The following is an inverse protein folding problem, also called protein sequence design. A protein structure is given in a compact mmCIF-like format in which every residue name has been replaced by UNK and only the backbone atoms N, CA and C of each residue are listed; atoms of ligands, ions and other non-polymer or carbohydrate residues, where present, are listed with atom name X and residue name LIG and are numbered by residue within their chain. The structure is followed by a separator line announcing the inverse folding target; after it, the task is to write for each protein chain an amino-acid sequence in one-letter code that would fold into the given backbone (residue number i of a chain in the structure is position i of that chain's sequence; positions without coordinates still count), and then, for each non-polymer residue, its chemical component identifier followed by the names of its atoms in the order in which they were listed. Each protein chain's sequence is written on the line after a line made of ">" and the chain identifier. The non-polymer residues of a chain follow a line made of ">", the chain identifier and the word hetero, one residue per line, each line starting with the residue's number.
data_IF_934742718410
#
_entry.id   IF_934742718410
#
_cell.length_a   1.000
_cell.length_b   1.000
_cell.length_c   1.000
_cell.angle_alpha   90.00
_cell.angle_beta   90.00
_cell.angle_gamma   90.00
#
_symmetry.space_group_name_H-M   'P 1'
#
loop_
_entity.id
_entity.type
_entity.pdbx_description
1 polymer ?
#
# COMPACT_ATOMS: atom_id res chain seq x y z
N UNK A 1 -6.94 0.45 17.18
CA UNK A 1 -5.71 0.89 15.53
C UNK A 1 -5.93 1.57 15.41
N UNK A 2 -4.35 2.47 15.26
CA UNK A 2 -4.81 4.24 15.18
C UNK A 2 -4.69 4.26 13.76
N UNK A 3 -5.82 5.41 12.78
CA UNK A 3 -6.17 5.99 12.00
C UNK A 3 -5.99 7.11 11.65
N UNK A 4 -5.10 7.39 10.20
CA UNK A 4 -5.20 8.83 10.24
C UNK A 4 -5.72 9.43 8.92
N UNK A 5 -6.71 10.77 8.73
CA UNK A 5 -7.34 11.02 8.11
C UNK A 5 -6.68 12.47 7.28
N UNK A 6 -6.41 12.39 5.96
CA UNK A 6 -6.02 13.54 5.25
C UNK A 6 -6.59 13.60 4.09
N UNK A 7 -7.48 14.91 4.38
CA UNK A 7 -8.74 15.23 3.03
C UNK A 7 -8.65 16.97 2.57
N UNK A 8 -9.25 17.42 1.97
CA UNK A 8 -9.14 18.57 1.29
C UNK A 8 -9.86 19.20 2.18
N UNK A 9 -8.64 20.64 2.40
CA UNK A 9 -9.05 21.57 3.49
C UNK A 9 -10.27 22.38 2.50
N UNK A 10 -11.31 22.34 2.56
CA UNK A 10 -12.92 22.91 2.33
C UNK A 10 -13.71 23.69 3.17
N UNK A 11 -13.27 25.21 3.07
CA UNK A 11 -14.50 25.86 4.17
C UNK A 11 -16.00 25.21 3.54
N UNK A 12 -16.61 25.57 4.62
CA UNK A 12 -18.50 25.16 5.13
C UNK A 12 -18.80 23.70 4.40
N UNK A 13 -20.45 23.57 3.85
CA UNK A 13 -20.89 22.40 4.03
C UNK A 13 -20.47 21.23 2.70
N UNK A 14 -19.68 20.13 2.88
CA UNK A 14 -19.14 19.34 1.91
C UNK A 14 -20.46 18.36 1.55
N UNK A 15 -20.32 17.86 0.57
CA UNK A 15 -21.36 16.69 0.25
C UNK A 15 -21.18 15.50 0.41
N UNK A 16 -21.63 14.69 1.46
CA UNK A 16 -21.92 13.35 1.16
C UNK A 16 -20.90 12.55 0.78
N UNK A 17 -19.76 12.02 0.58
CA UNK A 17 -19.28 10.86 -0.24
C UNK A 17 -18.72 12.03 -1.46
N UNK A 18 -18.26 13.08 -1.15
CA UNK A 18 -17.96 13.95 -2.40
C UNK A 18 -16.67 13.38 -2.76
N UNK A 19 -15.64 12.70 -2.14
CA UNK A 19 -14.49 12.77 -2.73
C UNK A 19 -14.16 10.75 -2.59
N UNK A 20 -13.25 10.70 -3.65
CA UNK A 20 -12.82 8.79 -4.00
C UNK A 20 -12.04 8.46 -2.48
N UNK A 21 -12.46 7.54 -1.94
CA UNK A 21 -11.45 7.45 -0.22
C UNK A 21 -9.60 6.21 -1.07
N UNK A 22 -8.98 7.21 -0.52
CA UNK A 22 -7.98 6.26 -0.67
C UNK A 22 -7.30 5.34 0.33
N UNK A 23 -6.58 4.48 0.85
CA UNK A 23 -6.14 3.92 1.77
C UNK A 23 -5.12 3.11 1.58
N UNK A 24 -4.11 3.70 2.40
CA UNK A 24 -2.88 2.92 2.61
C UNK A 24 -2.19 2.10 3.36
N UNK A 25 -1.82 1.45 3.25
CA UNK A 25 -0.55 0.22 4.32
C UNK A 25 0.86 0.60 3.87
N UNK A 26 1.37 0.46 4.99
CA UNK A 26 2.58 1.03 5.59
C UNK A 26 3.44 -0.74 4.90
N UNK A 27 5.05 -0.71 4.64
CA UNK A 27 5.95 -1.83 4.64
C UNK A 27 5.82 -2.92 6.20
N UNK A 28 6.59 -3.30 6.85
CA UNK A 28 7.44 -3.82 7.80
C UNK A 28 8.01 -2.91 7.91
N UNK A 29 7.71 -2.87 9.70
CA UNK A 29 8.51 -1.59 9.99
C UNK A 29 8.19 -0.21 9.96
N UNK A 30 7.34 0.37 9.28
CA UNK A 30 6.79 1.66 8.67
C UNK A 30 5.79 2.02 9.87
N UNK A 31 5.02 2.98 9.54
CA UNK A 31 4.14 3.11 10.10
C UNK A 31 2.87 4.73 9.79
N UNK A 32 2.20 5.35 10.06
CA UNK A 32 1.21 5.96 9.47
C UNK A 32 1.41 6.87 8.26
N UNK A 33 2.68 7.98 8.78
CA UNK A 33 3.50 8.61 7.89
C UNK A 33 4.52 8.62 7.48
N UNK A 34 4.28 6.89 6.73
CA UNK A 34 5.79 6.78 6.02
C UNK A 34 5.62 7.33 4.70
N UNK A 35 4.76 7.71 3.80
CA UNK A 35 4.18 8.07 2.29
C UNK A 35 3.25 9.86 2.96
N UNK A 36 3.74 10.51 3.88
CA UNK A 36 2.84 11.45 4.04
C UNK A 36 2.64 12.71 2.57
N UNK A 37 3.61 12.66 2.07
CA UNK A 37 3.79 13.31 0.76
C UNK A 37 2.55 13.28 -0.15
N UNK A 38 2.57 11.56 -0.35
CA UNK A 38 1.80 10.97 -1.27
C UNK A 38 0.37 11.36 -0.84
N UNK A 39 0.03 11.30 0.56
CA UNK A 39 -1.61 11.54 0.99
C UNK A 39 -1.21 13.21 1.20
N UNK A 40 -0.40 14.03 0.91
CA UNK A 40 -1.12 15.44 0.99
C UNK A 40 -1.46 15.84 -0.40
N UNK A 41 -0.39 15.05 -1.65
CA UNK A 41 -0.59 15.17 -2.95
C UNK A 41 -2.09 14.68 -3.10
N UNK A 42 -2.60 13.64 -2.84
CA UNK A 42 -3.89 12.70 -2.94
C UNK A 42 -4.51 13.53 -2.40
N UNK A 43 -4.42 14.35 -1.58
CA UNK A 43 -5.57 15.33 -0.76
C UNK A 43 -6.06 17.02 -1.58
N UNK A 44 -4.89 17.42 -1.91
CA UNK A 44 -4.60 18.15 -2.57
C UNK A 44 -5.47 17.58 -4.10
N UNK A 45 -5.33 16.88 -4.55
CA UNK A 45 -6.03 16.02 -5.61
C UNK A 45 -7.87 15.86 -5.48
N UNK A 46 -8.14 16.23 -4.48
CA UNK A 46 -9.73 15.88 -4.20
C UNK A 46 -9.71 14.54 -3.80
N UNK A 47 -8.82 14.18 -2.83
CA UNK A 47 -8.83 12.52 -2.14
C UNK A 47 -9.50 12.78 -0.61
N UNK A 48 -10.23 11.90 -0.06
CA UNK A 48 -9.80 11.66 1.48
C UNK A 48 -9.17 10.05 1.82
N UNK A 49 -8.10 10.94 2.29
CA UNK A 49 -7.24 9.52 2.13
C UNK A 49 -6.22 9.01 3.92
N UNK A 50 -7.03 7.67 4.16
CA UNK A 50 -6.87 7.20 4.82
C UNK A 50 -5.56 6.54 5.70
N UNK A 51 -4.84 6.68 6.12
CA UNK A 51 -3.57 5.92 6.14
C UNK A 51 -3.42 4.81 7.81
N UNK A 52 -3.34 3.93 7.83
CA UNK A 52 -3.49 3.44 8.79
C UNK A 52 -2.18 2.82 9.77
N UNK A 53 -2.23 2.19 11.03
CA UNK A 53 -0.59 1.84 11.37
C UNK A 53 -1.23 0.32 11.95
N UNK A 54 -0.16 -0.75 11.47
CA UNK A 54 -0.74 -2.19 12.31
C UNK A 54 0.14 -2.43 13.19
N UNK A 55 -0.58 -2.67 14.39
CA UNK A 55 0.01 -2.53 15.48
C UNK A 55 0.70 -3.65 15.50
N UNK A 56 2.02 -4.06 16.64
CA UNK A 56 2.85 -4.67 16.29
C UNK A 56 3.71 -5.13 15.05
N UNK A 57 3.35 -4.76 14.10
CA UNK A 57 3.94 -4.81 12.57
C UNK A 57 4.73 -3.35 12.40
N UNK A 58 3.90 -2.10 12.67
CA UNK A 58 4.58 -0.92 12.79
C UNK A 58 6.09 -0.73 14.01
N UNK A 59 6.76 -0.04 13.78
CA UNK A 59 7.98 0.63 14.17
C UNK A 59 7.72 0.73 15.75
N UNK A 60 6.69 2.04 15.68
CA UNK A 60 6.32 2.16 16.79
C UNK A 60 4.36 2.65 16.41
N UNK A 61 3.71 2.25 17.13
CA UNK A 61 2.32 3.20 17.21
C UNK A 61 1.70 3.64 18.88
N UNK A 62 0.73 4.45 18.52
CA UNK A 62 -0.14 4.89 19.86
C UNK A 62 -1.29 4.49 20.19
N UNK A 63 -1.47 3.60 21.43
CA UNK A 63 -2.86 3.27 21.80
C UNK A 63 -3.67 4.68 22.01
N UNK A 64 -5.00 4.73 21.68
CA UNK A 64 -6.09 5.50 22.58
C UNK A 64 -5.71 6.28 24.02
N UNK A 65 -5.20 5.52 24.33
CA UNK A 65 -4.62 6.06 25.81
C UNK A 65 -3.26 6.73 25.93
N UNK A 66 -2.48 7.19 24.75
CA UNK A 66 -1.08 7.58 24.71
C UNK A 66 -0.38 6.41 24.94
N UNK A 67 -0.29 4.75 25.05
CA UNK A 67 0.89 4.44 25.44
C UNK A 67 1.10 3.80 24.16
N UNK A 68 2.72 4.08 24.20
CA UNK A 68 3.41 3.81 23.15
C UNK A 68 3.43 2.02 22.86
N UNK A 69 3.17 1.38 21.64
CA UNK A 69 2.95 0.19 21.25
C UNK A 69 4.27 0.03 20.12
N UNK A 70 5.66 -0.34 20.27
CA UNK A 70 6.48 -1.19 19.59
C UNK A 70 5.99 -2.12 18.82
N UNK A 71 6.71 -2.44 17.68
CA UNK A 71 7.07 -4.17 16.67
C UNK A 71 7.36 -5.01 18.01
N UNK A 72 6.36 -5.97 17.64
CA UNK A 72 6.52 -7.29 17.92
C UNK A 72 7.97 -8.08 17.94
N UNK A 73 8.97 -7.95 18.68
CA UNK A 73 9.90 -9.18 18.79
C UNK A 73 9.99 -10.10 17.86
N UNK A 74 9.13 -11.24 18.24
CA UNK A 74 8.73 -12.27 17.14
C UNK A 74 8.68 -11.82 15.99
N UNK A 75 8.06 -10.62 15.51
CA UNK A 75 7.80 -10.26 14.13
C UNK A 75 9.14 -9.84 13.74
N UNK A 76 10.20 -9.20 14.78
CA UNK A 76 11.73 -8.89 14.04
C UNK A 76 12.59 -9.93 13.59
N UNK A 77 12.33 -11.22 14.74
CA UNK A 77 12.71 -12.20 14.29
C UNK A 77 12.92 -12.85 13.09
N UNK A 78 11.35 -13.55 13.10
CA UNK A 78 10.76 -13.67 11.70
C UNK A 78 11.21 -12.75 10.42
N UNK A 79 11.51 -11.85 10.68
CA UNK A 79 11.70 -10.97 9.41
C UNK A 79 13.22 -11.03 9.47
N UNK A 80 14.53 -11.20 10.58
CA UNK A 80 15.87 -11.57 10.00
C UNK A 80 15.63 -12.82 9.32
N UNK A 81 14.77 -13.88 10.21
CA UNK A 81 14.94 -15.39 9.90
C UNK A 81 14.42 -15.40 8.06
N UNK A 82 13.27 -14.89 7.58
CA UNK A 82 13.02 -15.25 6.34
C UNK A 82 14.02 -14.65 5.66
N UNK A 83 14.81 -13.35 5.71
CA UNK A 83 15.84 -12.71 5.20
C UNK A 83 17.30 -13.74 5.02
N UNK A 84 17.71 -14.89 5.50
CA UNK A 84 18.78 -15.34 5.76
C UNK A 84 18.68 -16.51 5.01
N UNK A 85 20.00 -16.47 4.00
CA UNK A 85 20.41 -17.57 3.22
C UNK A 85 20.32 -19.15 3.08
N UNK A 86 19.22 -19.51 2.87
CA UNK A 86 19.16 -20.97 2.82
C UNK A 86 17.83 -21.07 3.50
N UNK A 87 17.16 -20.30 3.83
CA UNK A 87 15.50 -20.55 4.69
C UNK A 87 14.58 -21.41 3.66
N UNK A 88 14.29 -22.12 4.31
CA UNK A 88 13.21 -22.65 3.63
C UNK A 88 11.83 -21.97 2.92
N UNK A 89 11.68 -22.50 1.57
CA UNK A 89 10.31 -21.63 0.73
C UNK A 89 9.00 -21.60 1.71
N UNK A 90 9.07 -23.14 1.95
CA UNK A 90 7.36 -23.59 2.65
C UNK A 90 7.70 -22.77 4.36
N UNK A 91 8.94 -22.47 4.71
CA UNK A 91 8.25 -21.59 6.27
C UNK A 91 8.32 -20.15 5.93
N UNK A 92 8.88 -19.60 4.67
CA UNK A 92 8.84 -18.17 4.14
C UNK A 92 7.06 -17.81 4.00
N UNK A 93 6.80 -18.76 3.46
CA UNK A 93 5.07 -18.69 2.76
C UNK A 93 4.37 -18.68 3.92
N UNK A 94 5.05 -20.15 5.14
CA UNK A 94 3.90 -19.86 6.17
C UNK A 94 3.96 -18.60 6.74
N UNK A 95 5.21 -18.07 7.45
CA UNK A 95 5.64 -16.86 8.10
C UNK A 95 4.65 -15.68 7.56
N UNK A 96 4.61 -15.72 5.86
CA UNK A 96 4.19 -14.08 5.07
C UNK A 96 2.91 -14.20 5.19
N UNK A 97 2.22 -15.64 5.00
CA UNK A 97 0.78 -15.67 5.26
C UNK A 97 -0.15 -15.21 6.06
N UNK A 98 0.62 -15.45 7.35
CA UNK A 98 0.22 -14.82 8.87
C UNK A 98 0.14 -13.42 8.96
N UNK A 99 1.30 -13.22 8.27
CA UNK A 99 1.02 -11.67 8.39
C UNK A 99 0.27 -10.68 7.26
N UNK A 100 0.30 -11.44 6.46
CA UNK A 100 -1.13 -11.18 4.87
C UNK A 100 -2.34 -11.39 5.97
N UNK A 101 -2.34 -12.44 6.22
CA UNK A 101 -3.61 -12.58 7.11
C UNK A 101 -4.30 -11.46 7.99
N UNK A 102 -2.92 -11.27 9.03
CA UNK A 102 -3.05 -10.15 10.39
C UNK A 102 -3.53 -8.99 9.64
N UNK A 103 -2.99 -8.57 8.66
CA UNK A 103 -2.83 -7.13 7.59
C UNK A 103 -4.58 -7.10 6.89
N UNK A 104 -4.48 -8.22 6.19
CA UNK A 104 -6.13 -8.13 6.16
C UNK A 104 -6.92 -7.66 6.94
N UNK A 105 -7.08 -8.33 7.80
CA UNK A 105 -7.52 -8.08 8.95
C UNK A 105 -8.14 -6.90 9.77
N UNK A 106 -6.60 -5.92 9.90
CA UNK A 106 -6.83 -4.55 10.01
C UNK A 106 -7.62 -3.91 8.90
N UNK A 107 -6.88 -4.05 7.83
CA UNK A 107 -7.59 -2.83 6.92
C UNK A 107 -8.95 -3.50 6.28
N UNK A 108 -9.77 -4.72 6.55
CA UNK A 108 -11.17 -5.14 6.63
C UNK A 108 -11.79 -4.32 7.71
N UNK A 109 -11.44 -4.64 8.78
CA UNK A 109 -11.77 -3.91 10.23
C UNK A 109 -12.26 -2.31 9.99
N UNK A 110 -10.72 -1.16 9.28
CA UNK A 110 -11.20 0.07 8.81
C UNK A 110 -12.35 0.12 8.01
N UNK A 111 -12.39 -0.46 6.72
CA UNK A 111 -13.24 -0.28 5.64
C UNK A 111 -14.79 -0.44 6.28
N UNK A 112 -14.98 -1.20 7.45
CA UNK A 112 -16.52 -2.03 8.12
C UNK A 112 -16.89 -0.61 8.89
N UNK A 113 -15.59 -0.14 9.30
CA UNK A 113 -15.89 0.94 10.53
C UNK A 113 -16.15 2.52 9.79
N UNK A 114 -15.66 2.98 8.73
CA UNK A 114 -16.00 3.69 7.95
C UNK A 114 -17.22 3.94 7.41
N UNK A 115 -17.64 2.69 6.70
CA UNK A 115 -19.01 2.03 6.31
C UNK A 115 -20.37 2.64 7.24
N UNK A 116 -19.81 1.84 8.27
CA UNK A 116 -20.91 1.43 9.20
C UNK A 116 -20.85 3.12 10.35
N UNK A 117 -19.66 4.00 10.43
CA UNK A 117 -19.96 5.14 10.41
C UNK A 117 -20.43 6.07 9.74
N UNK A 118 -20.10 5.93 8.40
CA UNK A 118 -21.30 6.71 7.90
C UNK A 118 -22.78 6.33 7.69
N UNK A 119 -22.97 4.89 7.89
CA UNK A 119 -24.68 4.73 7.97
C UNK A 119 -25.38 5.45 9.55
N UNK A 120 -24.78 5.45 10.39
CA UNK A 120 -25.05 6.11 11.62
C UNK A 120 -25.71 7.52 11.66
N UNK A 121 -25.14 8.49 10.39
CA UNK A 121 -24.86 9.40 10.33
C UNK A 121 -23.99 10.17 11.57
N UNK A 122 -22.93 11.45 10.75
CA UNK A 122 -21.93 11.98 11.36
C UNK A 122 -22.03 13.56 11.38
N UNK A 123 -21.80 13.74 13.01
CA UNK A 123 -21.38 14.86 13.64
C UNK A 123 -20.17 15.48 12.82
N UNK A 124 -20.40 16.52 11.47
CA UNK A 124 -19.44 17.06 10.60
C UNK A 124 -18.55 17.93 11.60
N UNK A 125 -18.46 18.45 12.90
CA UNK A 125 -17.51 19.50 13.92
C UNK A 125 -16.69 18.85 14.15
N UNK A 126 -17.06 17.16 14.18
CA UNK A 126 -15.73 16.63 14.54
C UNK A 126 -14.51 16.08 13.09
N UNK A 127 -12.75 16.43 13.40
CA UNK A 127 -12.22 16.73 12.01
C UNK A 127 -12.24 15.13 11.27
N UNK A 128 -12.30 14.64 12.13
CA UNK A 128 -12.19 12.66 12.20
C UNK A 128 -13.45 12.22 11.27
N UNK A 129 -14.88 12.79 11.58
CA UNK A 129 -15.87 12.48 11.16
C UNK A 129 -16.19 12.99 10.00
N UNK A 130 -15.74 14.50 9.96
CA UNK A 130 -16.09 15.08 8.91
C UNK A 130 -15.30 14.65 7.71
N UNK A 131 -13.73 14.16 7.94
CA UNK A 131 -12.77 13.02 6.94
C UNK A 131 -14.10 11.79 6.46
N UNK A 132 -14.57 11.19 7.50
CA UNK A 132 -15.35 9.88 6.91
C UNK A 132 -16.74 10.68 6.27
N UNK A 133 -17.16 11.62 6.57
CA UNK A 133 -18.30 12.14 6.09
C UNK A 133 -17.95 12.49 4.76
N UNK A 134 -16.84 13.44 4.07
CA UNK A 134 -16.33 13.51 2.40
C UNK A 134 -16.24 12.28 1.98
N UNK A 135 -15.62 11.06 2.58
CA UNK A 135 -15.19 9.94 2.00
C UNK A 135 -16.01 9.46 1.10
N UNK A 136 -16.01 9.10 -0.12
CA UNK A 136 -16.57 7.79 -0.73
C UNK A 136 -16.53 6.64 -0.83
N UNK A 137 -17.09 5.87 0.53
CA UNK A 137 -16.68 4.60 0.94
C UNK A 137 -16.99 3.18 -0.15
N UNK A 138 -17.94 3.88 -1.06
CA UNK A 138 -18.24 2.80 -2.38
C UNK A 138 -16.60 2.86 -3.43
N UNK A 139 -16.01 3.54 -3.47
CA UNK A 139 -15.44 3.86 -4.90
C UNK A 139 -13.64 4.17 -4.16
N UNK A 140 -13.15 3.00 -3.64
CA UNK A 140 -12.02 3.09 -2.66
C UNK A 140 -10.94 2.61 -3.86
N UNK A 141 -9.56 3.83 -3.91
CA UNK A 141 -8.34 2.77 -4.12
C UNK A 141 -7.57 2.51 -3.11
N UNK A 142 -6.37 1.06 -3.59
CA UNK A 142 -5.89 1.04 -2.04
C UNK A 142 -4.24 1.13 -3.11
N UNK A 143 -3.44 1.63 -2.36
CA UNK A 143 -1.58 1.33 -2.42
C UNK A 143 -1.20 1.35 -1.20
N UNK A 144 0.09 0.70 -1.42
CA UNK A 144 1.13 0.49 -0.03
C UNK A 144 2.30 0.22 -0.24
N UNK A 145 2.93 0.24 0.70
CA UNK A 145 5.08 0.01 0.10
C UNK A 145 4.72 -1.27 0.83
N UNK A 146 5.70 -2.50 0.37
CA UNK A 146 6.47 -3.49 0.55
C UNK A 146 5.20 -4.56 1.07
N UNK A 147 5.06 -4.75 2.19
CA UNK A 147 4.00 -5.72 2.71
C UNK A 147 2.52 -4.86 2.77
N UNK A 148 2.80 -3.34 2.83
CA UNK A 148 1.96 -3.11 2.77
C UNK A 148 1.20 -3.47 1.64
N UNK A 149 1.97 -3.06 0.17
CA UNK A 149 1.61 -3.40 -1.30
C UNK A 149 1.05 -4.26 -1.50
N UNK A 150 1.59 -5.96 -0.49
CA UNK A 150 0.66 -7.11 -0.75
C UNK A 150 -0.62 -6.83 -0.15
N UNK A 151 -0.81 -6.21 0.61
CA UNK A 151 -2.00 -6.19 1.73
C UNK A 151 -2.77 -5.71 0.87
N UNK A 152 -2.93 -4.61 0.26
CA UNK A 152 -3.16 -3.85 -0.81
C UNK A 152 -3.75 -4.49 -1.92
N UNK A 153 -3.44 -5.36 -2.72
CA UNK A 153 -3.33 -5.99 -3.82
C UNK A 153 -4.13 -7.05 -3.35
N UNK A 154 -4.07 -7.69 -1.99
CA UNK A 154 -4.95 -9.04 -1.63
C UNK A 154 -6.29 -8.05 -1.26
N UNK A 155 -6.39 -6.79 -0.59
CA UNK A 155 -7.75 -6.55 -0.46
C UNK A 155 -8.43 -5.71 -1.53
N UNK A 156 -7.62 -5.42 -2.53
CA UNK A 156 -8.36 -5.17 -3.78
C UNK A 156 -9.15 -6.39 -4.68
N UNK A 157 -8.55 -7.69 -4.01
CA UNK A 157 -9.23 -8.69 -4.63
C UNK A 157 -10.49 -9.41 -4.02
N UNK A 158 -10.61 -8.92 -2.80
CA UNK A 158 -11.46 -9.34 -1.50
C UNK A 158 -12.73 -8.68 -1.63
N UNK A 159 -12.75 -6.84 -1.69
CA UNK A 159 -13.20 -5.76 -1.61
C UNK A 159 -13.88 -5.46 -2.71
N UNK A 160 -15.32 -5.63 -3.43
CA UNK A 160 -15.69 -4.72 -4.29
C UNK A 160 -16.05 -3.01 -4.51
N UNK A 161 -15.55 -3.28 -3.08
CA UNK A 161 -15.79 -1.52 -3.42
C UNK A 161 -14.11 -0.60 -3.70
N UNK A 162 -13.71 -1.74 -3.63
CA UNK A 162 -12.07 -1.27 -4.21
C UNK A 162 -12.09 -1.66 -5.62
N UNK A 163 -11.71 -0.27 -6.59
CA UNK A 163 -11.78 0.03 -8.10
C UNK A 163 -10.52 0.13 -8.20
N UNK A 164 -9.17 0.04 -7.74
CA UNK A 164 -7.91 0.39 -8.24
C UNK A 164 -6.63 0.12 -7.30
N UNK A 165 -5.86 -0.31 -7.63
CA UNK A 165 -4.91 -0.76 -6.35
C UNK A 165 -3.32 -0.20 -6.94
N UNK A 166 -2.52 -0.06 -6.24
CA UNK A 166 -1.27 0.15 -6.56
C UNK A 166 -0.43 -0.43 -5.39
N UNK A 167 0.75 -1.20 -5.66
CA UNK A 167 2.01 -2.09 -5.15
C UNK A 167 3.31 -1.06 -5.51
N UNK A 168 3.83 -1.17 -4.44
CA UNK A 168 5.05 -0.20 -4.44
C UNK A 168 6.16 -1.01 -3.84
N UNK A 169 6.70 -1.46 -4.39
CA UNK A 169 7.90 -2.39 -4.35
C UNK A 169 7.43 -3.34 -3.25
N UNK A 170 6.53 -4.49 -3.49
CA UNK A 170 5.99 -5.59 -2.92
C UNK A 170 6.09 -6.51 -3.41
N UNK A 171 6.19 -7.61 -3.20
CA UNK A 171 5.78 -9.19 -3.51
C UNK A 171 4.23 -9.46 -3.58
N UNK A 172 3.64 -9.80 -4.28
CA UNK A 172 2.34 -10.27 -3.76
C UNK A 172 2.22 -11.16 -3.02
N UNK A 173 2.33 -11.25 -2.11
CA UNK A 173 1.91 -12.21 -1.22
C UNK A 173 0.75 -13.25 -1.03
N UNK A 174 -0.07 -12.51 -1.11
CA UNK A 174 -1.49 -12.70 -0.61
C UNK A 174 -2.28 -13.61 -2.19
N UNK A 175 -1.45 -13.62 -3.23
CA UNK A 175 -1.61 -14.45 -4.59
C UNK A 175 -1.11 -15.51 -4.32
N UNK A 176 0.07 -16.01 -3.05
CA UNK A 176 0.58 -17.04 -3.39
C UNK A 176 -0.20 -18.11 -2.20
N UNK A 177 -1.21 -19.00 -2.69
CA UNK A 177 -2.42 -19.53 -1.76
C UNK A 177 -1.66 -21.32 -1.48
N UNK A 178 -0.70 -21.57 -1.61
CA UNK A 178 -0.25 -22.82 -1.27
C UNK A 178 1.27 -22.72 -1.14
N UNK A 179 2.18 -23.39 -0.85
CA UNK A 179 3.32 -24.12 -0.96
C UNK A 179 3.46 -25.62 -1.35
N UNK A 180 3.51 -26.47 -2.52
CA UNK A 180 3.49 -27.59 -2.45
C UNK A 180 4.39 -27.80 -3.72
N UNK A 181 4.91 -29.53 -3.57
CA UNK A 181 6.51 -30.22 -4.29
C UNK A 181 7.55 -29.31 -4.81
N UNK A 182 7.71 -28.02 -3.83
CA UNK A 182 9.12 -27.56 -4.06
C UNK A 182 8.51 -26.19 -4.71
N UNK A 183 7.22 -25.41 -4.97
CA UNK A 183 6.92 -24.49 -5.28
C UNK A 183 5.32 -23.73 -4.82
N UNK A 184 5.92 -22.91 -4.97
CA UNK A 184 4.31 -21.58 -4.85
C UNK A 184 3.60 -22.13 -5.39
N UNK A 185 1.74 -22.00 -5.30
CA UNK A 185 0.76 -22.32 -6.26
C UNK A 185 0.06 -21.18 -5.89
N UNK A 186 -0.21 -20.30 -6.84
CA UNK A 186 -0.70 -18.93 -7.26
C UNK A 186 -1.59 -18.55 -7.58
N UNK A 187 -2.51 -17.93 -7.40
CA UNK A 187 -3.91 -17.97 -7.68
C UNK A 187 -3.63 -17.20 -9.28
N UNK A 188 -4.67 -18.15 -10.04
CA UNK A 188 -5.14 -18.12 -11.27
C UNK A 188 -6.57 -17.42 -11.86
N UNK A 189 -7.21 -16.86 -10.71
CA UNK A 189 -8.32 -16.35 -10.71
C UNK A 189 -7.79 -14.98 -11.57
N UNK A 190 -9.05 -14.25 -12.66
CA UNK A 190 -8.69 -13.23 -13.11
C UNK A 190 -8.45 -12.26 -11.80
N UNK A 191 -6.93 -11.04 -11.86
CA UNK A 191 -7.56 -10.15 -10.93
C UNK A 191 -8.67 -9.05 -11.50
N UNK A 192 -9.35 -8.36 -10.09
CA UNK A 192 -10.77 -8.45 -10.54
C UNK A 192 -10.60 -6.84 -10.92
N UNK A 193 -9.26 -6.03 -10.35
CA UNK A 193 -9.39 -4.67 -10.55
C UNK A 193 -8.27 -4.25 -10.83
N UNK A 194 -7.89 -2.93 -12.10
CA UNK A 194 -6.75 -2.48 -12.16
C UNK A 194 -5.69 -2.39 -11.01
N UNK A 195 -4.40 -2.68 -11.57
CA UNK A 195 -3.73 -2.95 -10.87
C UNK A 195 -2.00 -2.16 -11.65
N UNK A 196 -1.30 -1.43 -10.67
CA UNK A 196 -0.07 -0.62 -10.99
C UNK A 196 0.86 -1.41 -9.76
N UNK A 197 1.80 -2.21 -10.49
CA UNK A 197 3.43 -2.50 -9.67
C UNK A 197 4.39 -1.58 -10.28
N UNK A 198 5.01 -0.59 -9.25
CA UNK A 198 5.75 0.00 -9.13
C UNK A 198 7.00 -0.41 -8.11
N UNK A 199 7.98 -0.49 -9.14
CA UNK A 199 9.61 -1.61 -8.15
C UNK A 199 10.31 -0.93 -8.73
N UNK A 200 11.36 -1.52 -7.92
CA UNK A 200 13.10 -0.96 -7.67
C UNK A 200 13.18 -1.50 -8.99
N UNK A 201 14.32 -1.41 -9.65
CA UNK A 201 15.10 -2.28 -10.89
C UNK A 201 15.69 -3.79 -9.94
N UNK A 202 15.73 -3.53 -8.65
CA UNK A 202 16.50 -4.99 -8.39
C UNK A 202 15.10 -6.20 -8.33
N UNK A 203 14.02 -5.51 -8.42
CA UNK A 203 12.30 -6.30 -7.81
C UNK A 203 12.09 -6.43 -9.99
N UNK A 204 11.83 -5.08 -10.60
CA UNK A 204 12.22 -5.42 -12.05
C UNK A 204 12.99 -6.88 -12.47
N UNK A 205 14.01 -6.80 -11.92
CA UNK A 205 14.85 -7.36 -12.71
C UNK A 205 14.79 -8.85 -12.28
N UNK A 206 14.76 -9.12 -10.83
CA UNK A 206 13.84 -10.55 -10.28
C UNK A 206 12.83 -10.97 -10.90
N UNK A 207 11.73 -10.39 -11.60
CA UNK A 207 10.27 -10.78 -12.11
C UNK A 207 10.91 -11.02 -13.86
N UNK A 208 11.92 -10.88 -14.58
CA UNK A 208 12.42 -10.79 -15.62
C UNK A 208 12.97 -12.21 -15.38
N UNK A 209 13.94 -12.48 -14.12
CA UNK A 209 14.90 -13.78 -14.54
C UNK A 209 13.57 -14.97 -14.51
N UNK A 210 13.19 -14.89 -13.00
CA UNK A 210 11.46 -15.58 -12.64
C UNK A 210 10.74 -15.72 -13.10
N UNK A 211 10.07 -15.14 -14.50
CA UNK A 211 9.26 -15.40 -15.14
C UNK A 211 7.85 -15.69 -14.42
N UNK A 212 7.23 -16.89 -14.85
CA UNK A 212 6.23 -17.32 -14.45
C UNK A 212 6.31 -18.20 -12.84
N UNK A 213 7.74 -17.93 -12.72
CA UNK A 213 7.80 -18.04 -10.95
C UNK A 213 7.20 -17.10 -10.09
N UNK A 214 7.62 -16.09 -10.41
CA UNK A 214 7.23 -14.94 -9.81
C UNK A 214 5.50 -14.26 -9.58
N UNK A 215 5.65 -14.27 -8.25
CA UNK A 215 3.43 -14.29 -8.20
C UNK A 215 3.21 -12.82 -9.14
N UNK A 216 3.95 -11.59 -9.03
CA UNK A 216 3.58 -10.52 -9.33
C UNK A 216 3.25 -10.58 -10.79
N UNK A 217 4.45 -11.42 -11.91
CA UNK A 217 4.07 -11.55 -13.21
C UNK A 217 2.96 -12.24 -13.26
N UNK A 218 2.28 -13.06 -12.26
CA UNK A 218 1.02 -13.55 -12.87
C UNK A 218 -0.28 -12.89 -12.25
N UNK A 219 0.00 -12.26 -11.50
CA UNK A 219 -1.26 -10.90 -11.24
C UNK A 219 -1.47 -9.80 -12.14
N UNK A 220 -0.44 -9.62 -12.44
CA UNK A 220 -0.26 -8.10 -13.63
C UNK A 220 -0.53 -8.93 -15.04
N UNK A 221 -0.12 -9.73 -15.61
CA UNK A 221 -0.45 -10.68 -16.36
C UNK A 221 -1.80 -10.90 -16.48
N UNK A 222 -2.66 -11.54 -15.67
CA UNK A 222 -4.07 -12.02 -15.21
C UNK A 222 -4.57 -11.14 -14.85
N UNK A 223 -4.68 -9.63 -14.46
CA UNK A 223 -5.43 -8.59 -14.36
C UNK A 223 -6.24 -8.04 -15.59
N UNK A 224 -7.21 -7.55 -14.94
CA UNK A 224 -8.58 -6.60 -15.85
C UNK A 224 -8.04 -5.50 -16.64
N UNK A 225 -6.64 -4.70 -15.97
CA UNK A 225 -6.11 -3.42 -16.36
C UNK A 225 -4.45 -4.16 -15.49
N UNK A 226 -4.06 -4.47 -16.11
CA UNK A 226 -2.45 -4.53 -15.15
C UNK A 226 -0.95 -3.96 -16.12
N UNK A 227 -0.47 -2.73 -14.97
CA UNK A 227 0.01 -2.41 -15.42
C UNK A 227 1.58 -2.20 -14.85
N UNK A 228 3.06 -2.12 -14.68
CA UNK A 228 4.24 -2.26 -14.31
C UNK A 228 5.17 -0.84 -14.86
N UNK A 229 5.81 -0.46 -13.86
CA UNK A 229 6.83 0.51 -14.20
C UNK A 229 8.15 -0.02 -13.12
N UNK A 230 9.35 0.52 -13.41
CA UNK A 230 10.34 0.27 -12.44
C UNK A 230 11.20 1.92 -11.60
N UNK A 231 11.63 2.13 -11.35
CA UNK A 231 12.94 2.87 -10.74
C UNK A 231 14.19 2.35 -10.83
N UNK A 232 14.72 3.01 -11.84
CA UNK A 232 16.12 2.71 -12.09
C UNK A 232 17.40 3.81 -11.15
N UNK A 233 18.11 2.73 -10.52
CA UNK A 233 18.68 3.12 -9.38
C UNK A 233 17.77 3.66 -8.04
N UNK A 234 16.38 2.80 -8.32
CA UNK A 234 16.20 3.05 -7.03
C UNK A 234 16.32 2.30 -6.02
N UNK A 235 16.14 2.20 -4.67
CA UNK A 235 16.45 0.93 -3.79
C UNK A 235 15.09 0.94 -2.77
N UNK A 236 14.30 0.34 -2.09
CA UNK A 236 13.20 -0.09 -1.52
C UNK A 236 13.07 0.82 -0.80
N UNK A 237 13.78 1.40 -0.14
CA UNK A 237 13.27 2.93 0.86
C UNK A 237 12.23 4.34 -0.10
N UNK A 238 13.20 4.01 -1.23
CA UNK A 238 13.08 5.33 -2.13
C UNK A 238 11.11 5.58 -2.13
N UNK A 239 10.40 4.79 -1.98
CA UNK A 239 9.11 4.59 -1.96
C UNK A 239 8.62 5.01 -0.59
N UNK A 240 9.26 5.39 0.15
CA UNK A 240 8.73 6.15 1.28
C UNK A 240 9.48 7.57 1.09
N UNK A 241 8.62 8.22 2.46
CA UNK A 241 9.63 9.70 2.78
C UNK A 241 10.68 9.49 3.47
N UNK A 242 11.03 8.74 4.20
CA UNK A 242 12.33 8.66 4.96
C UNK A 242 13.23 8.94 4.68
N UNK A 243 13.60 9.17 3.24
CA UNK A 243 14.35 10.25 2.86
C UNK A 243 14.72 11.84 3.10
N UNK A 244 13.70 12.25 3.34
CA UNK A 244 13.42 13.34 3.33
C UNK A 244 13.43 14.03 4.91
N UNK A 245 13.13 13.37 5.26
CA UNK A 245 13.45 12.70 7.43
C UNK A 245 14.88 12.77 7.56
N UNK A 246 15.27 11.62 6.93
CA UNK A 246 16.06 11.37 7.56
C UNK A 246 17.14 10.62 6.48
N UNK A 247 18.14 11.26 5.47
CA UNK A 247 18.65 10.68 4.45
C UNK A 247 19.84 9.87 4.52
N UNK A 248 20.45 9.77 6.37
CA UNK A 248 21.79 9.02 6.54
C UNK A 248 20.96 7.43 7.68
N UNK A 249 19.63 7.59 7.58
CA UNK A 249 18.84 6.62 8.00
C UNK A 249 18.15 5.71 6.86
N UNK A 250 17.89 6.53 5.76
CA UNK A 250 16.85 6.02 4.94
C UNK A 250 18.21 5.13 3.70
N UNK A 251 19.82 6.02 3.89
CA UNK A 251 20.62 5.21 3.05
C UNK A 251 21.12 3.71 3.52
N UNK A 252 21.14 3.65 5.17
CA UNK A 252 21.24 2.47 5.24
C UNK A 252 20.35 1.17 5.41
N UNK A 253 19.05 1.80 5.38
CA UNK A 253 18.26 0.99 5.26
C UNK A 253 17.46 0.86 3.52
N UNK A 254 18.14 1.23 2.87
CA UNK A 254 18.46 0.62 1.54
C UNK A 254 17.73 1.92 0.54
N UNK A 255 17.79 3.25 0.50
CA UNK A 255 17.68 3.77 -0.59
C UNK A 255 19.10 3.47 -1.32
N UNK A 256 18.59 3.87 -3.09
CA UNK A 256 19.47 3.37 -4.41
C UNK A 256 20.58 4.56 -4.34
N UNK A 257 20.44 4.88 -5.85
CA UNK A 257 21.68 6.38 -6.55
C UNK A 257 20.43 7.11 -7.12
N UNK A 258 19.11 6.66 -6.93
CA UNK A 258 18.65 7.76 -7.82
C UNK A 258 18.74 8.93 -7.19
N UNK A 259 17.97 10.31 -7.61
CA UNK A 259 17.40 11.46 -6.68
C UNK A 259 16.56 11.69 -5.56
N UNK A 260 16.62 11.35 -4.82
CA UNK A 260 15.51 10.75 -3.64
C UNK A 260 14.47 11.61 -3.63
N UNK A 261 14.86 13.00 -3.94
CA UNK A 261 13.56 14.07 -3.73
C UNK A 261 12.73 14.10 -4.70
N UNK A 262 13.37 13.56 -6.47
CA UNK A 262 12.69 13.13 -7.50
C UNK A 262 12.45 11.94 -7.37
N UNK A 263 12.70 11.03 -7.08
CA UNK A 263 11.72 9.63 -7.03
C UNK A 263 10.40 9.60 -6.44
N UNK A 264 10.18 10.42 -5.29
CA UNK A 264 9.04 11.10 -4.16
C UNK A 264 8.46 11.59 -5.47
N UNK A 265 8.64 12.64 -6.17
CA UNK A 265 7.64 13.46 -6.64
C UNK A 265 7.02 12.56 -8.15
N UNK A 266 7.89 11.93 -8.72
CA UNK A 266 7.07 10.89 -9.50
C UNK A 266 6.78 10.01 -9.35
N UNK A 267 6.93 9.26 -7.86
CA UNK A 267 6.02 8.13 -7.38
C UNK A 267 4.59 8.83 -6.77
N UNK A 268 4.69 10.36 -6.21
CA UNK A 268 3.15 11.07 -6.07
C UNK A 268 2.31 10.96 -7.25
N UNK A 269 3.38 11.73 -8.39
CA UNK A 269 2.44 11.77 -9.72
C UNK A 269 2.61 10.49 -10.31
N UNK A 270 2.67 9.66 -10.27
CA UNK A 270 1.89 7.98 -10.85
C UNK A 270 1.15 7.47 -10.20
N UNK A 271 1.09 7.81 -8.72
CA UNK A 271 0.26 7.10 -7.84
C UNK A 271 -1.30 8.44 -8.10
N UNK A 272 -1.15 9.55 -8.32
CA UNK A 272 -2.25 10.47 -8.43
C UNK A 272 -2.89 10.49 -9.72
N UNK A 273 -2.00 10.14 -10.90
CA UNK A 273 -2.61 9.95 -12.24
C UNK A 273 -3.16 8.49 -12.28
N UNK A 274 -2.90 7.56 -11.70
CA UNK A 274 -3.53 6.12 -12.16
C UNK A 274 -4.96 6.23 -10.89
N UNK A 275 -4.66 6.77 -9.85
CA UNK A 275 -6.27 7.03 -9.08
C UNK A 275 -7.05 8.15 -9.70
N UNK A 276 -6.51 9.18 -10.23
CA UNK A 276 -7.42 10.11 -11.56
C UNK A 276 -7.81 9.82 -12.16
N UNK A 277 -7.70 8.48 -12.93
CA UNK A 277 -7.91 7.54 -13.92
C UNK A 277 -9.14 6.92 -13.64
N UNK A 278 -9.00 5.88 -12.59
CA UNK A 278 -9.61 4.86 -12.22
C UNK A 278 -10.73 5.28 -11.17
N UNK A 279 -10.28 6.28 -10.51
CA UNK A 279 -11.97 6.09 -9.42
C UNK A 279 -12.35 7.86 -10.05
N UNK A 280 -11.92 8.47 -10.55
CA UNK A 280 -12.50 10.73 -11.62
C UNK A 280 -12.94 9.72 -12.43
N UNK A 281 -12.45 9.38 -13.36
CA UNK A 281 -12.58 8.91 -15.02
C UNK A 281 -11.91 10.44 -15.03
N UNK A 282 -10.58 10.59 -14.93
CA UNK A 282 -9.78 12.13 -15.44
C UNK A 282 -8.69 11.60 -15.77
N UNK A 283 -8.26 12.03 -16.78
CA UNK A 283 -6.80 12.00 -17.94
C UNK A 283 -6.73 10.94 -18.16
N UNK A 284 -5.25 10.44 -18.32
CA UNK A 284 -4.72 9.57 -18.95
C UNK A 284 -3.79 8.56 -18.39
N UNK A 285 -3.54 7.34 -18.16
CA UNK A 285 -2.27 6.78 -17.05
C UNK A 285 -1.53 6.42 -18.28
N UNK A 286 -0.53 7.31 -18.53
CA UNK A 286 0.51 7.04 -19.55
C UNK A 286 2.19 7.40 -18.61
N UNK A 287 2.84 5.69 -18.55
CA UNK A 287 3.84 5.60 -17.72
C UNK A 287 4.82 5.05 -18.83
N UNK A 288 6.13 5.43 -18.33
CA UNK A 288 7.27 5.61 -18.91
C UNK A 288 7.60 3.81 -18.37
N UNK A 289 8.52 3.17 -19.31
CA UNK A 289 9.16 2.38 -19.18
C UNK A 289 9.99 1.93 -17.86
N UNK A 290 10.49 2.77 -17.20
CA UNK A 290 10.97 3.33 -16.36
C UNK A 290 11.58 4.80 -15.72
N UNK A 291 11.45 5.19 -14.52
CA UNK A 291 12.10 6.34 -14.11
C UNK A 291 13.40 6.31 -13.66
N UNK A 292 13.70 7.39 -13.56
CA UNK A 292 15.42 7.93 -13.13
C UNK A 292 15.71 8.97 -12.87
#
# INVERSE_FOLDING_TARGET
>A
MPVHFYYPDIEGDVKDGAFPLVIFSHGAFGYYQSNTSTYMELASRGYVVVSLDHPYHSIFTKDTSGKLITANPEFLQATMYINEDGTPEEEIFAITSEWIKLRIGDVNFVIDEIQKAKEQGLDTNDDILRGIHMADAENIGMFGHSLGGATSVTIGRQREEVKAVIDLDGTMLGEQLDYENGRYVFNEEPYPVPILSVDTEYHHQAALENGDLYVNNKVIENAVDGRETYFKGAGHMNFTDLPLFSPVLAKNLGTGTIDEQRAIEQTNEIVGMFFDYYLKNEGEVVLQEYYE
#
